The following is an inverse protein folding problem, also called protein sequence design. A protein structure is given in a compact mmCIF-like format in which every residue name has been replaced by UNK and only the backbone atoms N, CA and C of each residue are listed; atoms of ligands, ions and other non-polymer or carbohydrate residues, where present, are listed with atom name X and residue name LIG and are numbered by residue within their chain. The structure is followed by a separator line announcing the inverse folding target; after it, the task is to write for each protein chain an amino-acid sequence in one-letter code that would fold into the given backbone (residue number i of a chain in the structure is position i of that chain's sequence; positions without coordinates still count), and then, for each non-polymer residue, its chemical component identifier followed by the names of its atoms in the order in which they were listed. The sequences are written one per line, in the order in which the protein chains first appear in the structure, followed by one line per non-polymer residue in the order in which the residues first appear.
data_IF_639221725150
#
_entry.id   IF_639221725150
#
_cell.length_a   1.000
_cell.length_b   1.000
_cell.length_c   1.000
_cell.angle_alpha   90.00
_cell.angle_beta   90.00
_cell.angle_gamma   90.00
#
_symmetry.space_group_name_H-M   'P 1'
#
loop_
_entity.id
_entity.type
_entity.pdbx_description
1 polymer ?
#
# COMPACT_ATOMS: atom_id res chain seq x y z
N UNK A 1 9.41 -5.86 15.10
CA UNK A 1 8.43 -5.87 14.26
C UNK A 1 9.17 -5.18 12.98
N UNK A 2 9.21 -5.68 11.69
CA UNK A 2 9.60 -5.30 10.61
C UNK A 2 9.11 -3.73 10.14
N UNK A 3 9.79 -3.07 9.56
CA UNK A 3 9.12 -1.40 9.10
C UNK A 3 9.38 -1.49 7.48
N UNK A 4 8.47 -0.64 6.99
CA UNK A 4 8.91 0.02 5.59
C UNK A 4 9.78 0.96 5.90
N UNK A 5 11.35 0.75 5.63
CA UNK A 5 12.19 1.59 5.57
C UNK A 5 12.69 2.28 4.73
N UNK A 6 12.22 1.99 3.18
CA UNK A 6 13.20 1.96 1.56
C UNK A 6 11.67 2.09 0.90
N UNK A 7 11.85 3.35 -0.40
CA UNK A 7 10.99 3.50 -1.06
C UNK A 7 10.40 1.79 -1.78
N UNK A 8 9.16 1.99 -1.47
CA UNK A 8 8.38 0.81 -2.83
C UNK A 8 9.52 0.28 -3.67
N UNK A 9 9.42 -0.82 -4.00
CA UNK A 9 9.88 -1.32 -5.24
C UNK A 9 8.90 -0.08 -6.48
N UNK A 10 10.35 -0.40 -7.66
CA UNK A 10 9.95 0.40 -9.06
C UNK A 10 8.52 0.35 -9.35
N UNK A 11 8.64 -0.76 -9.23
CA UNK A 11 6.81 -1.68 -10.32
C UNK A 11 5.70 -1.01 -9.46
N UNK A 12 6.10 -1.30 -8.35
CA UNK A 12 4.84 -1.28 -7.28
C UNK A 12 4.28 0.46 -7.27
N UNK A 13 5.44 1.87 -7.31
CA UNK A 13 5.31 2.45 -7.57
C UNK A 13 4.72 3.12 -9.12
N UNK A 14 5.14 2.55 -10.03
CA UNK A 14 5.27 2.73 -11.42
C UNK A 14 3.23 2.43 -11.27
N UNK A 15 2.94 1.20 -10.48
CA UNK A 15 1.81 0.97 -10.61
C UNK A 15 0.58 1.85 -9.96
N UNK A 16 1.46 2.15 -8.57
CA UNK A 16 0.22 3.13 -8.25
C UNK A 16 0.50 4.71 -8.40
N UNK A 17 1.15 5.21 -9.53
CA UNK A 17 1.49 6.48 -10.39
C UNK A 17 0.38 6.16 -11.31
N UNK A 18 0.10 4.76 -12.24
CA UNK A 18 -0.32 4.36 -13.30
C UNK A 18 -2.24 4.23 -12.52
N UNK A 19 -2.34 3.92 -11.66
CA UNK A 19 -3.72 3.73 -11.04
C UNK A 19 -4.22 5.55 -10.83
N UNK A 20 -3.49 6.47 -10.26
CA UNK A 20 -3.62 7.53 -9.73
C UNK A 20 -4.25 8.33 -11.21
N UNK A 21 -3.10 8.06 -12.15
CA UNK A 21 -3.47 9.01 -13.19
C UNK A 21 -5.29 8.36 -14.25
N UNK A 22 -5.03 7.25 -13.77
CA UNK A 22 -6.42 6.57 -14.29
C UNK A 22 -7.59 6.70 -13.30
N UNK A 23 -7.56 8.21 -11.95
CA UNK A 23 -8.39 7.75 -11.43
C UNK A 23 -8.99 7.21 -10.79
N UNK A 24 -8.49 6.39 -10.73
CA UNK A 24 -8.81 4.65 -9.40
C UNK A 24 -8.54 5.20 -7.97
N UNK A 25 -7.73 5.70 -7.80
CA UNK A 25 -6.80 6.34 -6.71
C UNK A 25 -6.77 7.55 -6.41
N UNK A 26 -8.11 8.45 -5.62
CA UNK A 26 -8.12 9.69 -5.35
C UNK A 26 -7.00 10.76 -4.64
N UNK A 27 -6.76 11.98 -4.36
CA UNK A 27 -5.53 12.68 -4.29
C UNK A 27 -5.57 12.60 -2.86
N UNK A 28 -6.81 12.51 -1.93
CA UNK A 28 -6.83 12.04 -0.65
C UNK A 28 -6.28 10.75 -0.37
N UNK A 29 -6.20 9.74 -1.20
CA UNK A 29 -5.97 8.22 -0.41
C UNK A 29 -4.29 8.60 -1.40
N UNK A 30 -3.93 9.09 -1.98
CA UNK A 30 -2.91 8.84 -2.54
C UNK A 30 -1.75 9.59 -2.01
N UNK A 31 -2.19 10.39 -1.12
CA UNK A 31 -1.36 11.33 -0.43
C UNK A 31 -1.37 10.95 1.37
N UNK A 32 -2.57 10.22 1.62
CA UNK A 32 -2.41 9.04 2.69
C UNK A 32 -1.57 8.05 2.58
N UNK A 33 -1.55 7.57 1.44
CA UNK A 33 -0.73 6.26 1.85
C UNK A 33 1.04 6.54 1.58
N UNK A 34 0.77 8.11 1.04
CA UNK A 34 2.43 7.99 0.95
C UNK A 34 2.85 9.12 2.48
N UNK A 35 1.68 9.32 3.30
CA UNK A 35 2.37 9.96 4.25
C UNK A 35 2.98 8.86 5.36
N UNK A 36 1.79 7.69 4.91
CA UNK A 36 2.09 6.47 5.88
C UNK A 36 3.46 5.95 5.13
N UNK A 37 3.57 5.90 4.07
CA UNK A 37 4.82 4.74 3.65
C UNK A 37 6.07 5.98 3.96
N UNK A 38 5.91 7.07 4.11
CA UNK A 38 6.70 8.02 5.02
C UNK A 38 7.25 8.03 6.09
N UNK A 39 6.38 7.70 7.11
CA UNK A 39 6.35 7.37 8.13
C UNK A 39 7.11 6.13 9.17
N UNK A 40 7.54 5.90 8.39
CA UNK A 40 8.38 4.15 8.23
C UNK A 40 7.57 2.91 9.41
N UNK A 41 6.90 3.06 8.63
CA UNK A 41 5.13 2.18 9.27
C UNK A 41 5.47 1.30 10.08
N UNK A 42 5.09 0.06 10.70
CA UNK A 42 5.62 -0.92 11.25
C UNK A 42 4.51 -1.99 10.64
N UNK A 43 4.96 -2.72 9.98
CA UNK A 43 4.22 -4.58 9.34
C UNK A 43 4.56 -5.58 10.14
N UNK A 44 3.76 -6.41 9.55
CA UNK A 44 3.75 -7.91 10.08
C UNK A 44 5.02 -8.47 9.21
N UNK A 45 5.36 -9.31 9.83
CA UNK A 45 6.57 -10.62 9.11
C UNK A 45 5.68 -10.91 8.12
N UNK A 46 4.58 -11.10 8.37
CA UNK A 46 4.18 -12.06 6.91
C UNK A 46 3.20 -11.14 5.95
N UNK A 47 2.51 -11.91 5.37
CA UNK A 47 1.44 -10.84 4.72
C UNK A 47 0.30 -9.87 5.30
N UNK A 48 0.40 -8.75 4.58
CA UNK A 48 -0.45 -7.78 5.59
C UNK A 48 -1.01 -6.70 4.42
N UNK A 49 -2.33 -6.35 4.96
CA UNK A 49 -2.76 -5.07 3.92
C UNK A 49 -3.36 -3.80 4.70
N UNK A 50 -3.37 -2.71 4.05
CA UNK A 50 -3.86 -2.00 4.68
C UNK A 50 -5.12 -0.94 3.91
N UNK A 51 -6.07 -0.98 3.92
CA UNK A 51 -7.81 -0.65 3.46
C UNK A 51 -7.20 0.85 3.37
N UNK A 52 -7.69 1.37 1.94
CA UNK A 52 -7.91 2.98 1.56
C UNK A 52 -9.36 2.89 1.43
N UNK A 53 -10.09 4.08 0.87
CA UNK A 53 -11.11 4.61 0.25
C UNK A 53 -11.33 3.71 -1.18
N UNK A 54 -9.82 4.04 -1.50
CA UNK A 54 -10.29 3.78 -3.04
C UNK A 54 -9.36 2.59 -3.62
N UNK A 55 -8.56 1.47 -2.62
CA UNK A 55 -8.07 0.75 -2.85
C UNK A 55 -7.51 -0.03 -2.11
N UNK A 56 -6.90 -1.52 -1.40
CA UNK A 56 -6.33 -1.61 -0.48
C UNK A 56 -4.90 -2.16 -0.98
N UNK A 57 -4.09 -0.92 -0.55
CA UNK A 57 -2.31 -1.60 -0.05
C UNK A 57 -1.84 -3.33 0.32
N UNK A 58 -1.08 -3.94 -0.54
CA UNK A 58 -1.25 -5.24 0.41
C UNK A 58 0.18 -5.51 0.02
N UNK A 59 1.26 -6.27 1.08
CA UNK A 59 2.64 -6.30 1.21
C UNK A 59 2.90 -7.55 1.78
N UNK A 60 4.12 -7.75 2.07
CA UNK A 60 4.37 -9.00 2.66
C UNK A 60 6.01 -8.51 3.17
N UNK A 61 5.72 -8.48 4.75
CA UNK A 61 7.10 -8.11 5.12
C UNK A 61 7.12 -6.54 4.89
N UNK A 62 8.67 -6.37 4.84
CA UNK A 62 9.34 -4.58 4.66
C UNK A 62 8.60 -4.64 3.13
N UNK A 63 8.24 -5.42 2.57
CA UNK A 63 8.02 -5.34 0.85
C UNK A 63 6.47 -4.79 0.55
N UNK A 64 6.12 -3.86 0.40
CA UNK A 64 4.42 -3.46 -0.59
C UNK A 64 5.21 -4.09 -1.02
N UNK A 65 3.80 -4.92 -1.72
CA UNK A 65 3.75 -5.85 -3.04
C UNK A 65 2.76 -4.97 -4.33
N UNK A 66 1.24 -4.94 -4.03
CA UNK A 66 0.47 -3.98 -4.92
C UNK A 66 -0.85 -3.59 -4.06
N UNK A 67 -1.35 -2.56 -5.24
CA UNK A 67 -2.66 -1.78 -4.55
C UNK A 67 -3.80 -2.65 -5.48
N UNK A 68 -4.79 -3.10 -4.79
CA UNK A 68 -5.78 -4.03 -5.22
C UNK A 68 -7.08 -2.98 -5.29
N UNK A 69 -7.52 -3.10 -6.39
CA UNK A 69 -9.38 -2.34 -6.46
C UNK A 69 -9.86 -2.75 -5.07
N UNK A 70 -10.78 -1.85 -4.46
CA UNK A 70 -11.78 -2.29 -3.56
C UNK A 70 -12.47 -3.48 -3.77
N UNK A 71 -13.28 -4.23 -2.82
CA UNK A 71 -13.64 -5.49 -2.55
C UNK A 71 -13.16 -6.28 -3.15
N UNK A 72 -11.71 -6.36 -3.51
CA UNK A 72 -10.77 -7.70 -4.05
C UNK A 72 -10.26 -8.54 -2.87
N UNK A 73 -10.39 -9.78 -2.27
CA UNK A 73 -9.98 -10.27 -1.29
C UNK A 73 -8.46 -10.38 -1.48
N UNK A 74 -8.59 -10.12 0.06
CA UNK A 74 -7.04 -10.30 0.46
C UNK A 74 -6.75 -11.04 1.52
N UNK A 75 -4.85 -11.37 1.55
CA UNK A 75 -4.93 -12.09 2.89
C UNK A 75 -4.08 -11.46 3.32
N UNK A 76 -3.52 -12.13 5.17
CA UNK A 76 -3.01 -11.73 5.91
C UNK A 76 -3.46 -10.61 6.86
N UNK A 77 -2.50 -10.07 7.48
CA UNK A 77 -3.13 -9.20 8.87
C UNK A 77 -3.37 -7.71 8.29
N UNK A 78 -4.46 -7.30 8.81
CA UNK A 78 -4.89 -5.87 8.41
C UNK A 78 -3.76 -4.88 9.21
N UNK A 79 -3.11 -4.21 8.56
CA UNK A 79 -2.64 -2.66 9.01
C UNK A 79 -3.22 -1.75 8.98
N UNK A 80 -3.32 -0.91 10.26
CA UNK A 80 -3.83 0.28 10.81
C UNK A 80 -3.04 1.61 10.22
#
# INVERSE_FOLDING_TARGET
MPRIRKPPPKGVLDHLIKRYREGRISDSDFLELKHWLDSDPAVPDGKWYKRFKTGTLAGNGEMPSTFLAPGMTVEGDEVE
#
